data_IF_083744804464
#
_entry.id   IF_083744804464
#
_cell.length_a   1.000
_cell.length_b   1.000
_cell.length_c   1.000
_cell.angle_alpha   90.00
_cell.angle_beta   90.00
_cell.angle_gamma   90.00
#
_symmetry.space_group_name_H-M   'P 1'
#
loop_
_entity.id
_entity.type
_entity.pdbx_description
1 polymer ?
#
# COMPACT_ATOMS: atom_id res chain seq x y z
N UNK A 1 -10.91 -18.60 12.77
CA UNK A 1 -9.87 -17.52 13.64
C UNK A 1 -10.26 -16.44 13.62
N UNK A 2 -10.37 -15.18 14.15
CA UNK A 2 -11.11 -13.83 13.65
C UNK A 2 -9.31 -13.10 12.86
N UNK A 3 -8.21 -13.41 13.47
CA UNK A 3 -7.48 -12.48 13.09
C UNK A 3 -6.53 -12.94 11.20
N UNK A 4 -7.11 -14.09 10.66
CA UNK A 4 -7.05 -14.89 9.62
C UNK A 4 -7.48 -13.43 8.37
N UNK A 5 -7.44 -12.59 7.81
CA UNK A 5 -7.95 -11.64 7.39
C UNK A 5 -7.60 -11.62 5.58
N UNK A 6 -8.56 -11.60 4.60
CA UNK A 6 -8.18 -12.14 2.94
C UNK A 6 -6.71 -11.71 2.67
N UNK A 7 -5.71 -11.11 3.25
CA UNK A 7 -4.14 -10.86 2.58
C UNK A 7 -3.30 -11.03 4.01
N UNK A 8 -3.53 -10.57 5.10
CA UNK A 8 -2.64 -10.60 6.03
C UNK A 8 -3.51 -11.81 7.43
N UNK A 9 -2.33 -11.80 8.22
CA UNK A 9 -2.94 -12.00 9.98
C UNK A 9 -2.48 -10.50 10.76
N UNK A 10 -3.97 -10.35 11.05
CA UNK A 10 -4.06 -9.07 11.97
C UNK A 10 -4.88 -9.40 13.06
N UNK A 11 -4.60 -8.54 14.28
CA UNK A 11 -5.43 -8.14 15.72
C UNK A 11 -4.77 -7.68 16.51
N UNK A 12 -5.89 -7.07 17.63
CA UNK A 12 -5.07 -6.39 19.13
C UNK A 12 -4.30 -7.11 19.43
N UNK A 13 -3.49 -7.11 20.08
CA UNK A 13 -2.11 -8.08 20.56
C UNK A 13 -2.48 -8.32 21.99
N UNK A 14 -2.35 -9.65 22.31
CA UNK A 14 -2.84 -10.20 23.93
C UNK A 14 -4.15 -10.31 23.59
N UNK A 15 -5.26 -9.67 23.07
CA UNK A 15 -6.66 -9.81 22.96
C UNK A 15 -6.88 -11.21 21.88
N UNK A 16 -6.45 -10.72 20.50
CA UNK A 16 -6.81 -11.86 19.41
C UNK A 16 -5.28 -12.28 18.96
N UNK A 17 -4.65 -11.52 18.84
CA UNK A 17 -3.22 -12.17 18.27
C UNK A 17 -2.19 -12.55 19.97
N UNK A 18 -2.46 -13.41 20.08
CA UNK A 18 -1.59 -13.85 21.38
C UNK A 18 -0.18 -14.67 20.91
N UNK A 19 0.73 -14.07 21.61
CA UNK A 19 2.12 -15.19 21.68
C UNK A 19 1.98 -16.26 21.55
N UNK A 20 0.83 -17.22 21.94
CA UNK A 20 0.96 -18.69 21.52
C UNK A 20 0.33 -19.16 20.36
N UNK A 21 -0.69 -18.16 20.08
CA UNK A 21 -1.41 -18.28 18.16
C UNK A 21 -0.16 -17.70 17.16
N UNK A 22 0.75 -16.79 17.65
CA UNK A 22 1.80 -16.37 16.80
C UNK A 22 2.95 -17.35 16.83
N UNK A 23 2.93 -18.46 17.85
CA UNK A 23 3.99 -19.54 17.92
C UNK A 23 3.56 -20.49 16.80
N UNK A 24 1.83 -20.92 16.79
CA UNK A 24 1.34 -21.97 16.48
C UNK A 24 1.41 -20.80 14.60
N UNK A 25 1.13 -20.21 14.76
CA UNK A 25 1.51 -19.63 13.22
C UNK A 25 2.93 -19.74 12.65
N UNK A 26 3.88 -19.12 13.56
CA UNK A 26 5.39 -19.88 12.88
C UNK A 26 5.42 -20.94 12.48
N UNK A 27 5.27 -22.40 13.19
CA UNK A 27 5.20 -23.58 13.33
C UNK A 27 4.09 -24.04 11.67
N UNK A 28 3.00 -23.29 11.66
CA UNK A 28 2.34 -23.58 10.14
C UNK A 28 2.79 -22.81 9.34
N UNK A 29 3.83 -21.52 9.32
CA UNK A 29 4.39 -21.45 8.20
C UNK A 29 5.74 -22.13 7.84
N UNK A 30 6.38 -22.46 8.33
CA UNK A 30 7.08 -23.86 8.33
C UNK A 30 6.79 -25.57 7.39
N UNK A 31 5.41 -25.62 7.34
CA UNK A 31 4.79 -26.51 7.08
C UNK A 31 4.46 -26.10 5.79
N UNK A 32 3.85 -25.06 5.73
CA UNK A 32 3.81 -24.54 4.38
C UNK A 32 4.28 -24.16 3.81
N UNK A 33 5.54 -23.51 3.90
CA UNK A 33 6.99 -23.45 3.20
C UNK A 33 7.74 -24.66 3.03
N UNK A 34 7.11 -25.87 3.44
CA UNK A 34 8.09 -27.54 3.71
C UNK A 34 9.02 -27.51 4.09
N UNK A 35 9.63 -26.54 5.42
CA UNK A 35 11.06 -26.31 6.50
C UNK A 35 11.90 -25.38 5.63
N UNK A 36 11.00 -24.59 4.74
CA UNK A 36 12.32 -23.59 4.17
C UNK A 36 12.74 -22.28 4.99
N UNK A 37 14.04 -21.95 5.48
CA UNK A 37 14.49 -20.84 6.17
C UNK A 37 13.36 -19.81 5.68
N UNK A 38 13.17 -19.21 6.46
CA UNK A 38 12.27 -17.96 7.16
C UNK A 38 13.40 -16.95 6.89
N UNK A 39 12.68 -15.49 5.89
CA UNK A 39 13.23 -14.13 6.63
C UNK A 39 12.09 -13.43 6.89
N UNK A 40 12.39 -13.04 8.31
CA UNK A 40 11.73 -11.99 9.31
C UNK A 40 11.96 -10.91 9.51
N UNK A 41 10.89 -9.72 9.18
CA UNK A 41 11.52 -8.19 9.05
C UNK A 41 10.54 -7.82 10.20
N UNK A 42 10.36 -6.50 11.16
CA UNK A 42 9.56 -5.76 11.93
C UNK A 42 9.29 -4.50 11.73
N UNK A 43 8.56 -3.83 12.21
CA UNK A 43 7.88 -2.26 12.27
C UNK A 43 8.37 -2.30 13.74
N UNK A 44 8.16 -0.59 14.14
CA UNK A 44 8.28 -0.32 15.36
C UNK A 44 7.82 -0.36 16.79
N UNK A 45 6.75 -1.26 16.17
CA UNK A 45 5.41 -0.83 17.29
C UNK A 45 6.00 -1.34 18.43
N UNK A 46 5.38 -1.63 19.95
CA UNK A 46 5.82 -1.97 20.87
C UNK A 46 5.93 -3.18 21.11
N UNK A 47 4.78 -4.56 20.32
CA UNK A 47 4.74 -5.51 20.39
C UNK A 47 5.60 -6.23 19.47
N UNK A 48 6.21 -5.96 18.19
CA UNK A 48 6.89 -6.30 17.19
C UNK A 48 8.08 -7.33 17.74
N UNK A 49 8.76 -6.87 18.60
CA UNK A 49 9.69 -7.79 18.82
C UNK A 49 9.36 -8.90 19.76
N UNK A 50 8.35 -8.62 20.72
CA UNK A 50 7.54 -9.88 21.31
C UNK A 50 6.78 -10.98 20.35
N UNK A 51 6.41 -10.22 19.44
CA UNK A 51 6.31 -11.30 18.45
C UNK A 51 7.32 -12.02 17.75
N UNK A 52 7.90 -11.14 16.86
CA UNK A 52 9.55 -11.96 16.47
C UNK A 52 9.81 -13.04 17.50
N UNK A 53 10.01 -12.89 18.79
CA UNK A 53 10.27 -13.77 19.50
C UNK A 53 8.99 -15.07 19.45
N UNK A 54 7.71 -14.97 20.08
CA UNK A 54 7.29 -16.41 19.50
C UNK A 54 6.59 -16.45 18.16
N UNK A 55 6.82 -16.09 16.87
CA UNK A 55 7.25 -16.32 15.57
C UNK A 55 8.15 -17.27 15.64
N UNK A 56 9.67 -16.64 15.70
CA UNK A 56 10.69 -17.42 15.96
C UNK A 56 10.71 -18.83 16.56
N UNK A 57 10.02 -18.92 17.35
CA UNK A 57 10.13 -20.20 18.05
C UNK A 57 9.45 -21.21 17.16
N UNK A 58 8.35 -20.90 17.09
CA UNK A 58 7.57 -21.49 15.32
C UNK A 58 8.30 -21.82 14.40
N UNK A 59 8.70 -20.94 13.56
CA UNK A 59 9.35 -21.24 12.63
C UNK A 59 10.83 -22.35 12.95
N UNK A 60 11.83 -21.41 14.26
CA UNK A 60 12.96 -22.69 14.41
C UNK A 60 12.27 -24.05 14.84
N UNK A 61 11.65 -24.76 14.41
CA UNK A 61 10.64 -25.89 14.44
C UNK A 61 11.18 -27.05 13.30
N UNK A 62 11.50 -25.91 11.73
CA UNK A 62 11.04 -26.59 10.72
C UNK A 62 12.85 -25.86 9.84
N UNK A 63 13.00 -24.74 10.31
CA UNK A 63 13.87 -24.06 9.48
C UNK A 63 14.42 -23.27 10.06
N UNK A 64 15.88 -22.64 9.27
CA UNK A 64 16.05 -20.82 10.31
C UNK A 64 15.48 -19.91 9.95
N UNK A 65 15.77 -18.96 10.67
CA UNK A 65 15.28 -17.28 10.81
C UNK A 65 16.52 -16.47 10.31
N UNK A 66 16.22 -15.90 9.07
CA UNK A 66 16.64 -14.91 8.50
C UNK A 66 16.64 -13.44 9.39
N UNK A 67 16.64 -12.75 10.36
CA UNK A 67 16.38 -11.63 10.81
C UNK A 67 16.51 -10.62 10.08
N UNK A 68 15.99 -9.66 10.08
CA UNK A 68 16.13 -8.02 9.14
C UNK A 68 16.77 -7.28 10.28
N UNK A 69 16.14 -7.26 11.76
CA UNK A 69 15.99 -6.00 11.84
C UNK A 69 14.43 -5.46 12.10
N UNK A 70 14.63 -4.13 12.73
CA UNK A 70 13.61 -3.09 12.00
C UNK A 70 13.72 -3.07 10.57
N UNK A 71 12.67 -3.37 9.84
CA UNK A 71 12.33 -3.31 8.10
C UNK A 71 10.90 -2.51 8.00
N UNK A 72 11.19 -2.90 6.76
CA UNK A 72 10.04 -1.91 5.92
C UNK A 72 9.29 -3.39 5.09
N UNK A 73 8.34 -3.16 4.60
CA UNK A 73 7.33 -3.96 3.91
C UNK A 73 8.33 -4.14 2.82
N UNK A 74 8.55 -3.03 1.98
CA UNK A 74 9.27 -3.43 0.57
C UNK A 74 10.61 -3.70 1.18
N UNK A 75 11.19 -3.66 1.82
CA UNK A 75 12.23 -4.19 2.12
C UNK A 75 12.71 -5.46 2.19
N UNK A 76 11.41 -5.88 2.99
CA UNK A 76 11.46 -7.40 3.04
C UNK A 76 10.97 -7.74 2.24
N UNK A 77 10.17 -7.73 1.22
CA UNK A 77 10.10 -7.98 -0.04
C UNK A 77 11.33 -7.54 -1.10
N UNK A 78 11.96 -7.38 -0.44
CA UNK A 78 13.41 -7.29 -1.35
C UNK A 78 14.39 -8.43 -1.17
N UNK A 79 14.50 -8.29 0.52
CA UNK A 79 15.34 -9.73 0.87
C UNK A 79 14.29 -10.59 0.53
N UNK A 80 13.27 -11.57 0.85
CA UNK A 80 12.42 -12.05 0.06
C UNK A 80 13.21 -12.44 -1.29
N UNK A 81 12.65 -11.20 -2.15
CA UNK A 81 13.53 -11.61 -3.70
C UNK A 81 14.90 -12.03 -3.82
N UNK A 82 15.86 -11.03 -2.86
CA UNK A 82 16.96 -11.80 -3.54
C UNK A 82 17.65 -12.65 -2.03
N UNK A 83 16.90 -12.80 -1.62
CA UNK A 83 17.04 -14.33 -0.77
C UNK A 83 16.56 -16.03 -1.34
N UNK A 84 15.73 -15.62 -2.33
CA UNK A 84 14.57 -16.58 -2.52
C UNK A 84 13.79 -17.46 -1.75
N UNK A 85 13.78 -16.73 -0.50
CA UNK A 85 13.22 -17.08 0.55
C UNK A 85 11.82 -16.64 1.29
N UNK A 86 10.38 -17.69 1.39
CA UNK A 86 9.89 -16.98 1.71
C UNK A 86 10.22 -16.14 3.19
N UNK A 87 9.25 -14.74 3.10
CA UNK A 87 9.56 -13.66 4.11
C UNK A 87 8.23 -13.68 5.23
N UNK A 88 8.07 -13.19 6.47
CA UNK A 88 7.26 -12.53 7.11
C UNK A 88 7.54 -10.66 7.78
N UNK A 89 7.10 -10.07 7.19
CA UNK A 89 7.03 -8.74 7.89
C UNK A 89 5.84 -8.53 8.96
N UNK A 90 6.50 -8.41 10.60
CA UNK A 90 5.64 -8.26 11.25
C UNK A 90 5.47 -6.42 11.54
N UNK A 91 4.03 -6.26 10.72
CA UNK A 91 3.21 -4.82 11.16
C UNK A 91 2.17 -4.88 11.11
N UNK A 92 1.20 -3.73 11.81
CA UNK A 92 -0.09 -3.61 11.04
C UNK A 92 0.00 -2.35 10.32
N UNK A 93 0.63 -2.15 9.30
CA UNK A 93 1.05 -0.81 8.62
C UNK A 93 0.06 0.32 9.57
N UNK A 94 -0.82 1.29 8.72
CA UNK A 94 -1.98 2.25 9.44
C UNK A 94 -2.36 2.30 10.24
N UNK A 95 -2.52 0.55 11.22
CA UNK A 95 -3.68 0.59 11.81
C UNK A 95 -3.29 1.11 13.84
N UNK A 96 -4.31 1.48 14.65
CA UNK A 96 -3.67 1.90 16.07
C UNK A 96 -2.72 1.14 16.59
N UNK A 97 -2.16 1.45 17.60
CA UNK A 97 -0.96 1.46 18.18
C UNK A 97 -0.72 0.01 18.70
N UNK A 98 -2.37 -0.41 19.20
CA UNK A 98 -2.65 -1.63 20.07
C UNK A 98 -2.91 -3.11 18.91
N UNK A 99 -3.07 -2.85 17.87
CA UNK A 99 -2.83 -3.36 16.84
C UNK A 99 -1.60 -4.35 16.31
N UNK A 100 -1.26 -5.47 15.86
CA UNK A 100 -0.31 -6.18 14.96
C UNK A 100 -0.85 -7.11 13.77
N UNK A 101 0.23 -7.71 13.09
CA UNK A 101 -0.01 -8.76 12.20
C UNK A 101 1.12 -9.37 11.32
N UNK A 102 0.81 -9.94 10.32
CA UNK A 102 2.00 -10.70 9.77
C UNK A 102 1.54 -10.73 8.61
N UNK A 103 2.54 -10.11 7.54
CA UNK A 103 2.48 -10.23 5.91
C UNK A 103 3.00 -11.06 5.77
N UNK A 104 3.02 -12.42 4.71
CA UNK A 104 3.54 -13.71 4.57
C UNK A 104 3.63 -13.72 2.70
N UNK A 105 4.69 -13.89 2.87
CA UNK A 105 5.12 -13.40 1.43
C UNK A 105 5.68 -14.67 0.71
N UNK A 106 5.18 -15.43 -0.16
CA UNK A 106 6.27 -16.21 -0.98
C UNK A 106 7.82 -15.94 -1.23
N UNK A 107 8.70 -17.20 -1.37
CA UNK A 107 9.95 -16.62 -2.01
C UNK A 107 9.67 -16.05 -3.38
N UNK A 108 10.43 -14.95 -3.19
CA UNK A 108 10.45 -13.81 -4.55
C UNK A 108 9.67 -12.77 -4.33
N UNK A 109 9.09 -12.51 -3.23
CA UNK A 109 8.70 -11.18 -2.36
C UNK A 109 7.00 -11.27 -2.98
N UNK A 110 6.17 -11.85 -3.38
CA UNK A 110 4.45 -12.23 -3.63
C UNK A 110 4.60 -11.82 -2.56
N UNK A 111 2.95 -11.52 -1.63
CA UNK A 111 2.10 -11.85 -0.66
C UNK A 111 1.40 -13.05 -1.07
N UNK A 112 1.21 -14.07 0.14
CA UNK A 112 0.38 -14.70 -0.20
C UNK A 112 -1.36 -14.34 -0.28
N UNK A 113 -2.11 -15.10 -1.17
CA UNK A 113 -3.42 -14.80 -1.35
C UNK A 113 -4.33 -14.98 -0.65
N UNK A 114 -5.37 -14.86 -0.69
CA UNK A 114 -6.54 -15.31 0.79
C UNK A 114 -6.67 -17.09 0.85
N UNK A 115 -7.31 -17.57 -0.42
CA UNK A 115 -6.99 -19.03 -0.31
C UNK A 115 -5.77 -19.61 0.47
N UNK A 116 -4.43 -19.05 0.54
CA UNK A 116 -3.30 -19.63 0.79
C UNK A 116 -3.26 -19.36 2.29
N UNK A 117 -3.53 -18.08 2.78
CA UNK A 117 -3.82 -17.46 3.87
C UNK A 117 -4.96 -18.67 4.84
N UNK A 118 -6.17 -18.82 4.06
CA UNK A 118 -6.90 -19.97 4.69
C UNK A 118 -6.10 -21.35 4.89
N UNK A 119 -5.59 -21.96 4.02
CA UNK A 119 -4.96 -23.02 3.95
C UNK A 119 -3.44 -22.99 5.37
N UNK A 120 -2.64 -21.90 5.04
CA UNK A 120 -2.25 -21.91 6.70
C UNK A 120 -2.86 -21.87 7.82
N UNK A 121 -3.72 -20.93 8.23
CA UNK A 121 -4.71 -21.21 9.53
C UNK A 121 -5.71 -22.53 9.76
N UNK A 122 -5.35 -23.62 8.23
CA UNK A 122 -6.09 -24.91 8.70
C UNK A 122 -4.41 -25.91 8.78
N UNK A 123 -3.34 -25.53 9.29
CA UNK A 123 -2.01 -25.81 9.46
C UNK A 123 -1.61 -26.09 10.91
N UNK A 124 -2.38 -25.09 11.68
CA UNK A 124 -2.39 -24.65 12.94
C UNK A 124 -2.25 -25.83 13.80
N UNK A 125 -1.02 -26.13 14.65
CA UNK A 125 -0.98 -27.02 15.55
C UNK A 125 0.42 -26.08 16.28
N UNK A 126 0.39 -27.15 18.14
CA UNK A 126 1.55 -26.87 18.38
C UNK A 126 2.89 -26.69 18.03
N UNK A 127 3.93 -26.50 17.78
CA UNK A 127 5.13 -26.81 17.89
C UNK A 127 6.01 -27.55 18.22
N UNK A 128 6.96 -28.90 17.82
CA UNK A 128 7.60 -29.83 18.54
C UNK A 128 8.34 -28.74 19.48
N UNK A 129 8.34 -29.39 20.89
CA UNK A 129 9.54 -29.58 21.95
C UNK A 129 11.06 -28.75 21.00
N UNK A 130 11.76 -30.25 20.44
CA UNK A 130 12.55 -29.97 19.90
C UNK A 130 12.65 -29.23 18.51
N UNK A 131 13.50 -27.80 18.93
CA UNK A 131 14.39 -27.12 17.48
C UNK A 131 15.17 -27.66 16.38
N UNK A 132 15.26 -27.21 15.61
CA UNK A 132 15.94 -27.45 14.31
C UNK A 132 16.66 -26.40 13.95
N UNK A 133 16.22 -25.72 14.08
CA UNK A 133 16.90 -24.04 13.09
C UNK A 133 17.25 -23.11 14.02
N UNK A 134 18.18 -22.25 13.56
CA UNK A 134 18.89 -21.04 14.22
C UNK A 134 18.64 -19.76 13.62
N UNK A 135 18.32 -18.50 14.56
CA UNK A 135 17.96 -17.37 14.00
C UNK A 135 19.41 -16.44 13.96
N UNK A 136 19.45 -16.06 12.90
CA UNK A 136 21.09 -15.18 12.26
C UNK A 136 20.93 -13.69 11.55
N UNK A 137 21.38 -12.63 11.73
CA UNK A 137 20.73 -11.35 11.31
C UNK A 137 21.54 -11.27 10.00
N UNK A 138 20.78 -11.06 9.08
CA UNK A 138 20.75 -10.52 7.79
C UNK A 138 20.59 -8.81 7.50
N UNK A 139 21.83 -7.75 6.92
CA UNK A 139 21.65 -7.00 6.65
C UNK A 139 21.06 -6.76 5.63
N UNK A 140 19.47 -6.53 5.27
CA UNK A 140 18.82 -5.74 4.56
C UNK A 140 18.69 -4.50 3.95
N UNK A 141 19.18 -3.83 5.34
CA UNK A 141 19.01 -2.28 5.25
C UNK A 141 20.05 -1.63 3.91
N UNK A 142 21.23 -1.76 4.22
CA UNK A 142 22.13 -1.64 3.54
C UNK A 142 21.91 -2.09 2.24
N UNK A 143 22.45 -3.15 1.77
CA UNK A 143 21.58 -3.41 0.65
C UNK A 143 20.94 -2.84 -0.20
N UNK A 144 19.43 -2.67 0.19
CA UNK A 144 18.43 -2.02 -0.20
C UNK A 144 18.24 -0.67 -0.68
N UNK A 145 18.62 0.24 0.68
CA UNK A 145 19.18 1.47 0.67
C UNK A 145 20.74 1.71 -0.65
N UNK A 146 22.02 1.41 -0.23
CA UNK A 146 22.67 1.17 -1.56
C UNK A 146 21.91 1.11 -2.96
N UNK A 147 21.04 0.37 -3.20
CA UNK A 147 20.60 -0.61 -4.52
C UNK A 147 19.76 1.29 -4.95
N UNK A 148 19.32 1.37 -4.07
CA UNK A 148 18.35 2.92 -4.66
C UNK A 148 19.07 3.59 -4.53
N UNK A 149 19.96 4.13 -3.73
CA UNK A 149 20.96 5.28 -3.86
C UNK A 149 21.60 5.28 -5.42
N UNK A 150 22.15 4.12 -5.49
CA UNK A 150 22.35 3.69 -6.88
C UNK A 150 21.71 4.15 -7.99
N UNK A 151 20.61 3.93 -7.94
CA UNK A 151 19.45 3.81 -8.72
C UNK A 151 19.15 5.23 -9.96
N UNK A 152 19.08 5.93 -8.10
CA UNK A 152 18.16 7.52 -8.58
C UNK A 152 19.39 8.23 -8.65
N UNK A 153 20.75 8.00 -7.86
CA UNK A 153 21.54 8.96 -8.13
C UNK A 153 21.38 10.47 -6.92
N UNK A 154 21.95 11.34 -7.47
CA UNK A 154 21.21 12.57 -6.69
C UNK A 154 20.10 13.29 -7.57
N UNK A 155 18.90 13.67 -6.65
CA UNK A 155 17.85 14.85 -7.28
C UNK A 155 18.36 15.90 -6.52
N UNK A 156 18.14 16.73 -7.38
CA UNK A 156 18.13 18.33 -7.24
C UNK A 156 16.78 19.00 -6.31
N UNK A 157 16.62 18.18 -5.21
CA UNK A 157 15.28 18.47 -4.47
C UNK A 157 15.62 18.62 -3.56
N UNK A 158 14.98 19.74 -2.61
CA UNK A 158 14.71 20.06 -1.03
C UNK A 158 13.40 19.57 -0.41
N UNK A 159 13.33 18.36 0.82
CA UNK A 159 12.14 17.89 0.83
C UNK A 159 12.10 17.74 2.07
N UNK A 160 10.68 17.65 2.82
CA UNK A 160 10.08 17.68 3.83
C UNK A 160 10.07 16.42 4.17
N UNK A 161 10.30 15.45 5.21
CA UNK A 161 9.88 14.06 5.31
C UNK A 161 9.49 13.46 7.07
N UNK A 162 8.56 12.96 6.68
CA UNK A 162 7.83 12.07 7.64
C UNK A 162 7.32 11.28 7.58
N UNK A 163 8.14 10.15 8.33
CA UNK A 163 7.78 9.00 8.65
C UNK A 163 7.04 8.46 9.65
N UNK A 164 6.21 9.72 10.45
CA UNK A 164 5.09 9.50 11.61
C UNK A 164 5.36 8.53 12.72
N UNK A 165 6.76 8.86 13.21
CA UNK A 165 7.44 7.63 14.22
C UNK A 165 7.63 6.27 13.78
N UNK A 166 7.40 6.04 12.94
CA UNK A 166 7.13 4.71 12.38
C UNK A 166 8.72 3.92 11.60
N UNK A 167 8.03 2.57 10.73
CA UNK A 167 9.18 2.05 10.33
C UNK A 167 9.98 3.19 9.25
N UNK A 168 9.45 3.89 8.82
CA UNK A 168 10.27 4.56 7.74
C UNK A 168 11.51 5.70 8.15
N UNK A 169 11.37 5.96 9.42
CA UNK A 169 12.75 6.49 10.30
C UNK A 169 14.11 6.01 9.96
N UNK A 170 14.21 4.29 9.31
CA UNK A 170 15.63 4.04 9.11
C UNK A 170 15.96 4.40 7.55
N UNK A 171 14.67 4.58 6.70
CA UNK A 171 15.05 5.47 5.51
C UNK A 171 15.85 6.88 5.18
N UNK A 172 16.24 7.29 6.43
CA UNK A 172 16.75 8.93 6.54
C UNK A 172 17.73 8.91 5.89
N UNK A 173 19.02 8.49 6.19
CA UNK A 173 19.99 8.29 5.56
C UNK A 173 20.04 7.45 4.61
N UNK A 174 19.00 7.03 3.24
CA UNK A 174 19.34 6.85 2.05
C UNK A 174 18.43 8.56 1.27
N UNK A 175 17.38 8.92 2.01
CA UNK A 175 17.44 10.71 1.70
C UNK A 175 17.75 11.65 1.54
N UNK A 176 18.80 11.29 2.65
CA UNK A 176 20.24 12.35 2.29
C UNK A 176 21.16 11.85 1.50
N UNK A 177 21.32 10.82 0.94
CA UNK A 177 22.31 10.47 0.49
C UNK A 177 21.43 11.06 -1.09
N UNK A 178 19.96 10.83 -1.52
CA UNK A 178 19.64 11.24 -2.60
C UNK A 178 19.43 12.48 -2.87
N UNK A 179 18.82 13.04 -1.36
CA UNK A 179 18.15 14.42 -1.94
C UNK A 179 19.46 15.59 -1.86
N UNK A 180 18.95 16.69 -2.47
CA UNK A 180 20.04 17.74 -2.26
C UNK A 180 19.73 18.19 -0.77
N UNK A 181 18.25 18.72 -0.04
CA UNK A 181 18.38 18.66 1.27
C UNK A 181 17.27 17.88 1.70
N UNK A 182 17.25 17.47 3.26
CA UNK A 182 16.08 17.13 3.98
C UNK A 182 15.95 17.47 5.33
N UNK A 183 15.03 17.98 5.30
CA UNK A 183 14.21 18.32 6.62
C UNK A 183 13.16 17.58 7.34
N UNK A 184 13.66 16.46 8.40
CA UNK A 184 12.53 15.33 8.80
C UNK A 184 12.01 15.94 10.30
N UNK A 185 10.46 15.39 10.16
CA UNK A 185 9.98 15.80 11.24
C UNK A 185 9.35 14.41 11.63
N UNK A 186 8.91 13.81 13.02
CA UNK A 186 8.58 12.47 13.43
C UNK A 186 9.58 11.61 13.19
N UNK A 187 10.74 11.85 12.97
CA UNK A 187 12.31 10.86 12.91
C UNK A 187 12.84 10.12 13.90
N UNK A 188 11.95 9.72 14.51
CA UNK A 188 12.55 8.87 16.15
C UNK A 188 11.37 7.71 16.27
N UNK A 189 11.77 6.40 15.95
CA UNK A 189 10.94 5.37 16.38
C UNK A 189 10.06 5.40 17.79
N UNK A 190 8.95 5.22 17.50
CA UNK A 190 8.23 5.15 18.82
C UNK A 190 7.17 4.24 18.39
N UNK A 191 6.72 3.52 18.45
CA UNK A 191 5.50 2.28 18.29
C UNK A 191 3.90 2.47 18.72
N UNK A 192 4.15 3.88 19.59
CA UNK A 192 2.88 4.63 19.94
C UNK A 192 2.31 5.78 19.43
N UNK A 193 3.00 6.02 17.93
CA UNK A 193 2.83 7.28 17.49
C UNK A 193 2.06 8.61 18.13
N UNK A 194 2.86 9.08 18.52
CA UNK A 194 2.69 9.81 19.38
C UNK A 194 2.12 11.29 18.14
N UNK A 195 3.21 11.10 17.25
CA UNK A 195 2.97 12.67 16.45
C UNK A 195 1.54 12.39 15.68
N UNK A 196 1.13 11.72 15.34
CA UNK A 196 -0.19 11.41 14.55
C UNK A 196 -0.28 9.96 13.79
N UNK A 197 -1.56 8.94 13.76
CA UNK A 197 -1.52 7.73 12.97
C UNK A 197 -0.68 7.96 11.65
N UNK A 198 0.18 6.72 11.36
CA UNK A 198 0.83 6.65 10.67
C UNK A 198 0.23 6.57 8.88
N UNK A 199 -0.97 7.31 8.64
CA UNK A 199 -1.48 6.62 7.57
C UNK A 199 -1.41 8.28 6.66
N UNK A 200 -0.92 8.41 5.68
CA UNK A 200 -0.92 9.56 4.86
C UNK A 200 -2.05 9.34 3.61
N UNK A 201 -3.24 8.21 3.55
CA UNK A 201 -3.82 8.30 3.16
C UNK A 201 -5.28 9.91 3.77
N UNK A 202 -4.81 10.28 4.77
CA UNK A 202 -5.62 10.94 5.36
C UNK A 202 -5.19 12.49 5.67
N UNK A 203 -5.62 13.40 5.22
CA UNK A 203 -5.12 15.11 4.84
C UNK A 203 -4.93 15.54 6.30
N UNK A 204 -5.54 15.07 7.50
CA UNK A 204 -4.82 15.78 8.66
C UNK A 204 -3.76 15.10 9.10
N UNK A 205 -3.10 13.76 8.73
CA UNK A 205 -1.93 13.30 9.07
C UNK A 205 -1.03 14.14 8.03
N UNK A 206 -1.24 14.99 7.26
CA UNK A 206 -0.07 15.20 6.42
C UNK A 206 -0.16 16.98 7.27
N UNK A 207 -0.75 17.58 7.37
CA UNK A 207 -0.73 19.03 8.04
C UNK A 207 0.47 19.02 8.68
N UNK A 208 1.12 18.60 9.26
CA UNK A 208 2.84 19.04 10.12
C UNK A 208 3.95 19.21 8.93
N UNK A 209 3.65 17.96 8.07
CA UNK A 209 4.35 17.94 6.55
C UNK A 209 3.99 19.24 5.84
N UNK A 210 2.87 19.84 5.68
CA UNK A 210 2.37 20.92 4.87
C UNK A 210 3.12 21.99 5.27
N UNK A 211 2.76 21.86 6.69
CA UNK A 211 3.65 23.22 7.63
C UNK A 211 4.98 23.32 7.35
N UNK A 212 5.38 21.99 7.49
CA UNK A 212 6.99 21.91 7.18
C UNK A 212 7.40 22.75 6.23
N UNK A 213 6.68 21.98 4.63
CA UNK A 213 7.06 22.54 3.32
C UNK A 213 6.75 23.82 3.37
N UNK A 214 5.72 24.24 3.61
CA UNK A 214 5.77 26.04 3.49
C UNK A 214 6.89 26.83 4.28
N UNK A 215 7.35 26.53 5.69
CA UNK A 215 7.82 27.39 6.53
C UNK A 215 9.09 27.36 5.89
N UNK A 216 9.88 26.32 5.19
CA UNK A 216 11.14 25.92 4.73
C UNK A 216 11.48 26.29 3.53
N UNK A 217 10.28 26.45 2.86
CA UNK A 217 10.01 26.32 1.30
C UNK A 217 10.96 26.11 0.46
N UNK A 218 10.62 23.92 1.19
CA UNK A 218 10.52 22.87 0.16
C UNK A 218 10.02 22.61 -0.79
N UNK A 219 10.86 21.73 -1.73
CA UNK A 219 10.00 21.83 -2.91
C UNK A 219 8.85 20.81 -3.11
N UNK A 220 9.30 19.76 -1.99
CA UNK A 220 8.12 18.91 -1.62
C UNK A 220 7.98 18.31 -0.44
N UNK A 221 7.02 17.30 0.20
CA UNK A 221 6.93 16.72 1.47
C UNK A 221 6.73 15.30 1.45
N UNK A 222 7.29 14.11 1.61
CA UNK A 222 7.27 12.68 1.83
C UNK A 222 6.21 12.40 2.86
N UNK A 223 5.91 11.59 3.00
CA UNK A 223 5.00 10.89 4.47
C UNK A 223 5.35 9.68 4.07
N UNK A 224 5.30 8.60 4.84
CA UNK A 224 5.23 7.16 4.60
C UNK A 224 4.01 6.89 5.79
N UNK A 225 3.30 5.50 5.42
CA UNK A 225 2.67 5.23 6.57
C UNK A 225 3.84 3.71 7.52
N UNK A 226 2.88 3.66 8.47
CA UNK A 226 3.87 2.65 9.44
C UNK A 226 4.65 1.23 9.07
N UNK A 227 4.78 0.83 7.72
CA UNK A 227 5.46 0.24 7.08
C UNK A 227 5.94 0.37 5.97
N UNK A 228 6.12 1.84 5.18
CA UNK A 228 6.37 2.01 4.11
C UNK A 228 6.33 1.64 2.47
N UNK A 229 4.66 0.47 2.56
CA UNK A 229 4.56 0.39 1.51
C UNK A 229 3.55 1.17 0.92
N UNK A 230 3.00 2.13 1.30
CA UNK A 230 2.09 3.98 1.05
C UNK A 230 2.96 4.87 1.03
N UNK A 231 3.10 6.14 0.19
CA UNK A 231 3.43 7.41 0.11
C UNK A 231 2.40 8.12 -0.21
N UNK A 232 2.32 9.61 1.00
CA UNK A 232 2.04 10.51 0.95
C UNK A 232 2.83 11.89 0.18
N UNK A 233 2.50 12.62 -0.68
CA UNK A 233 3.18 13.55 -1.12
C UNK A 233 3.00 15.00 -0.80
N UNK A 234 3.43 16.14 -0.35
CA UNK A 234 3.08 17.95 -0.82
C UNK A 234 3.88 18.26 -1.36
N UNK A 235 3.11 19.15 -2.16
CA UNK A 235 3.62 19.97 -3.17
C UNK A 235 4.59 21.55 -2.68
N UNK A 236 5.24 22.19 -3.21
CA UNK A 236 5.81 23.30 -2.75
C UNK A 236 4.97 24.06 -2.44
N UNK A 237 3.65 24.54 -2.66
CA UNK A 237 2.72 25.57 -2.21
C UNK A 237 1.93 24.44 -0.75
N UNK A 238 1.99 23.48 -0.80
CA UNK A 238 1.39 23.07 0.83
C UNK A 238 0.36 21.95 0.32
N UNK A 239 -0.13 21.50 -1.18
CA UNK A 239 -1.27 20.89 -1.65
C UNK A 239 -0.76 19.42 -1.65
N UNK A 240 -1.75 18.81 -1.05
CA UNK A 240 -2.37 17.38 -1.32
C UNK A 240 -1.86 16.59 -2.64
N UNK A 241 -0.64 16.13 -3.20
CA UNK A 241 -0.97 15.37 -4.10
C UNK A 241 -0.98 13.76 -4.11
N UNK A 242 -2.39 13.79 -4.48
CA UNK A 242 -3.10 12.84 -4.14
C UNK A 242 -2.67 11.40 -5.65
N UNK A 243 -2.94 10.39 -4.94
CA UNK A 243 -2.51 8.92 -5.84
C UNK A 243 -2.87 9.01 -7.08
N UNK A 244 -3.80 9.30 -7.65
CA UNK A 244 -4.71 9.50 -9.02
C UNK A 244 -3.46 10.88 -9.96
N UNK A 245 -2.77 11.84 -9.12
CA UNK A 245 -2.30 12.91 -10.17
C UNK A 245 -0.79 12.02 -9.90
N UNK A 246 -0.22 11.36 -9.12
CA UNK A 246 0.84 10.32 -9.40
C UNK A 246 1.00 9.53 -10.89
N UNK A 247 -0.68 8.76 -10.71
CA UNK A 247 -0.56 7.57 -12.26
C UNK A 247 -0.81 9.13 -13.16
N UNK A 248 -1.25 10.27 -13.07
CA UNK A 248 -1.53 11.37 -14.22
C UNK A 248 -0.07 11.74 -14.78
N UNK A 249 0.89 12.05 -13.71
CA UNK A 249 2.22 12.11 -13.78
C UNK A 249 3.09 11.33 -14.80
N UNK A 250 3.22 10.05 -14.06
CA UNK A 250 3.02 8.69 -14.79
C UNK A 250 2.74 8.20 -15.93
N UNK A 251 1.68 8.62 -16.47
CA UNK A 251 1.03 8.59 -17.86
C UNK A 251 1.40 9.08 -18.82
N UNK A 252 1.65 10.95 -18.27
CA UNK A 252 2.46 11.67 -19.05
C UNK A 252 3.75 11.69 -19.36
N UNK A 253 4.87 10.98 -18.33
CA UNK A 253 6.33 11.52 -18.76
C UNK A 253 7.02 10.34 -18.28
N UNK A 254 6.56 8.95 -18.03
CA UNK A 254 7.35 7.96 -17.75
C UNK A 254 7.03 7.10 -18.64
N UNK A 255 5.45 6.65 -19.11
CA UNK A 255 4.69 5.59 -20.04
C UNK A 255 4.94 5.98 -21.50
N UNK A 256 5.47 4.93 -22.06
CA UNK A 256 5.53 4.83 -23.94
C UNK A 256 4.12 4.54 -24.22
N UNK A 257 3.87 4.48 -25.35
CA UNK A 257 2.53 3.94 -26.37
C UNK A 257 3.11 2.34 -26.46
N UNK A 258 2.08 1.39 -26.22
CA UNK A 258 2.02 0.52 -26.12
C UNK A 258 2.52 -0.20 -24.57
N UNK A 259 2.77 0.87 -23.59
CA UNK A 259 2.86 0.40 -22.23
C UNK A 259 1.25 -0.15 -21.93
N UNK A 260 1.50 -0.74 -20.78
CA UNK A 260 0.37 -1.41 -19.34
C UNK A 260 0.33 -1.33 -18.62
N UNK A 261 -0.62 -0.78 -17.88
CA UNK A 261 -0.79 -0.39 -16.29
C UNK A 261 -2.25 -0.72 -16.10
N UNK A 262 -1.81 -0.95 -14.46
CA UNK A 262 -3.18 -2.01 -13.85
C UNK A 262 -3.32 -0.92 -12.77
N UNK A 263 -4.66 -0.44 -12.84
CA UNK A 263 -5.01 0.73 -11.64
C UNK A 263 -6.36 -0.49 -11.06
N UNK A 264 -6.64 0.44 -9.40
CA UNK A 264 -7.62 0.16 -9.21
C UNK A 264 -8.67 0.52 -9.86
N UNK A 265 -10.38 -0.31 -9.42
CA UNK A 265 -11.47 0.71 -9.43
C UNK A 265 -11.69 1.59 -9.40
N UNK A 266 -10.79 2.24 -7.86
CA UNK A 266 -11.57 3.28 -7.58
C UNK A 266 -10.90 4.65 -8.05
N UNK A 267 -9.77 4.17 -8.91
CA UNK A 267 -8.93 5.29 -10.09
C UNK A 267 -9.61 6.07 -10.79
N UNK A 268 -9.56 7.41 -10.95
CA UNK A 268 -10.53 8.17 -11.80
C UNK A 268 -10.19 7.91 -13.12
N UNK A 269 -11.81 7.64 -13.51
CA UNK A 269 -12.04 7.33 -15.30
C UNK A 269 -10.85 8.45 -16.23
N UNK A 270 -10.98 9.45 -15.66
CA UNK A 270 -9.93 10.49 -16.68
C UNK A 270 -8.65 9.75 -16.80
N UNK A 271 -8.32 9.44 -16.07
CA UNK A 271 -7.00 8.36 -16.55
C UNK A 271 -7.22 7.34 -17.49
N UNK A 272 -8.50 6.76 -17.75
CA UNK A 272 -8.46 6.12 -18.89
C UNK A 272 -8.45 6.78 -20.46
N UNK A 273 -8.71 8.27 -20.42
CA UNK A 273 -8.83 9.11 -21.39
C UNK A 273 -7.57 9.36 -21.88
N UNK A 274 -6.51 9.75 -20.63
CA UNK A 274 -5.34 9.95 -20.55
C UNK A 274 -4.24 9.20 -21.39
N UNK A 275 -4.41 8.07 -20.60
CA UNK A 275 -3.91 6.78 -21.36
C UNK A 275 -3.96 6.50 -22.64
N UNK A 276 -5.83 7.01 -23.06
CA UNK A 276 -5.46 6.07 -24.42
C UNK A 276 -4.68 7.35 -25.42
N UNK A 277 -4.93 8.42 -25.20
CA UNK A 277 -4.38 9.47 -25.88
C UNK A 277 -2.59 9.09 -26.04
N UNK A 278 -2.42 8.85 -24.93
CA UNK A 278 -0.77 8.40 -24.54
C UNK A 278 -0.35 7.30 -25.44
N UNK A 279 -1.34 5.91 -26.30
CA UNK A 279 -1.06 4.85 -26.46
C UNK A 279 -1.06 3.85 -25.27
N UNK A 280 -1.28 4.27 -24.40
CA UNK A 280 -0.92 3.14 -22.82
C UNK A 280 -2.11 2.45 -22.94
N UNK A 281 -2.19 1.43 -22.65
CA UNK A 281 -3.15 0.56 -22.10
C UNK A 281 -3.46 0.24 -20.15
N UNK A 282 -4.93 0.79 -19.72
CA UNK A 282 -5.47 0.71 -18.52
C UNK A 282 -6.69 -1.02 -18.25
N UNK A 283 -5.36 -1.24 -17.76
CA UNK A 283 -6.14 -2.96 -16.90
C UNK A 283 -7.00 -2.71 -15.69
N UNK A 284 -8.28 -2.48 -15.49
CA UNK A 284 -8.52 -2.41 -14.21
C UNK A 284 -8.45 -3.35 -13.60
N UNK A 285 -8.86 -3.53 -12.07
CA UNK A 285 -8.67 -4.68 -11.36
C UNK A 285 -9.53 -4.35 -9.45
N UNK A 286 -9.63 -5.24 -8.88
CA UNK A 286 -9.86 -5.46 -7.49
C UNK A 286 -9.16 -4.21 -6.65
N UNK A 287 -9.51 -3.68 -5.74
CA UNK A 287 -8.94 -3.16 -4.97
C UNK A 287 -8.54 -3.95 -3.67
N UNK A 288 -6.89 -3.60 -3.57
CA UNK A 288 -5.99 -4.95 -2.93
C UNK A 288 -4.65 -5.23 -3.83
N UNK A 289 -3.61 -4.76 -2.61
CA UNK A 289 -2.33 -4.99 -3.81
C UNK A 289 -2.38 -6.43 -3.86
N UNK A 290 -2.83 -7.52 -3.07
CA UNK A 290 -2.66 -8.93 -3.60
C UNK A 290 -3.61 -9.48 -5.24
N UNK A 291 -4.14 -8.51 -5.07
CA UNK A 291 -4.98 -8.64 -6.96
C UNK A 291 -4.25 -7.40 -8.21
N UNK A 292 -3.86 -6.58 -7.42
CA UNK A 292 -2.76 -5.72 -8.61
C UNK A 292 -1.67 -6.61 -8.82
N UNK A 293 -0.84 -6.75 -8.26
CA UNK A 293 0.72 -7.43 -7.89
C UNK A 293 0.52 -8.34 -9.10
N UNK A 294 -0.12 -9.90 -9.00
CA UNK A 294 -0.25 -10.90 -9.82
C UNK A 294 -0.91 -10.08 -11.37
N UNK A 295 -2.07 -9.88 -11.45
CA UNK A 295 -2.14 -9.09 -12.82
C UNK A 295 -1.19 -8.23 -13.24
N UNK A 296 -0.51 -7.10 -12.31
CA UNK A 296 0.39 -6.59 -12.95
C UNK A 296 1.75 -7.67 -13.47
N UNK A 297 2.03 -8.52 -12.96
CA UNK A 297 2.96 -9.66 -13.38
C UNK A 297 2.50 -10.27 -15.09
N UNK A 298 1.57 -10.83 -14.33
CA UNK A 298 0.80 -11.45 -16.02
C UNK A 298 0.94 -10.82 -17.17
N UNK A 299 0.51 -9.24 -17.10
CA UNK A 299 0.08 -8.64 -18.17
C UNK A 299 1.42 -7.89 -18.49
N UNK A 300 2.87 -8.09 -17.57
CA UNK A 300 3.70 -7.01 -17.92
C UNK A 300 3.51 -5.66 -17.89
N UNK A 301 3.02 -5.03 -16.84
CA UNK A 301 2.26 -3.93 -16.42
C UNK A 301 3.77 -3.04 -16.15
N UNK A 302 4.08 -1.58 -17.06
CA UNK A 302 4.88 -1.14 -16.60
C UNK A 302 4.78 -0.71 -14.99
N UNK A 303 4.12 -0.22 -14.37
CA UNK A 303 3.68 -0.06 -13.03
C UNK A 303 1.93 -0.15 -12.99
N UNK A 304 1.78 -0.63 -11.07
CA UNK A 304 0.43 -0.57 -10.97
C UNK A 304 0.39 0.31 -9.49
N UNK A 305 -1.12 0.91 -9.28
CA UNK A 305 -1.32 1.58 -8.44
C UNK A 305 -2.24 1.63 -7.87
N UNK A 306 -2.54 1.96 -6.66
CA UNK A 306 -3.98 2.07 -6.13
C UNK A 306 -4.22 3.38 -5.22
N UNK A 307 -5.43 4.03 -5.33
CA UNK A 307 -5.75 4.95 -5.15
C UNK A 307 -5.45 5.36 -3.33
N UNK A 308 -5.35 4.47 -2.58
CA UNK A 308 -4.42 4.11 -1.36
C UNK A 308 -3.03 4.76 -1.15
N UNK A 309 -2.66 4.87 -2.55
CA UNK A 309 -0.87 5.32 -2.45
C UNK A 309 0.02 3.93 -2.41
N UNK A 310 -0.69 3.01 -2.57
CA UNK A 310 0.58 1.74 -3.17
C UNK A 310 0.29 1.70 -4.26
N UNK A 311 1.91 2.17 -5.11
CA UNK A 311 2.76 1.76 -6.25
C UNK A 311 3.44 1.14 -6.45
N UNK A 312 3.46 0.13 -7.28
CA UNK A 312 4.76 -1.09 -7.61
C UNK A 312 5.03 -0.90 -9.38
N UNK A 313 6.27 -0.83 -9.17
CA UNK A 313 6.74 -0.57 -10.39
C UNK A 313 7.93 -1.85 -10.92
N UNK A 314 7.04 -2.48 -12.68
CA UNK A 314 8.01 -3.36 -13.10
C UNK A 314 9.58 -3.47 -12.99
N UNK A 315 10.24 -2.39 -12.82
CA UNK A 315 12.02 -2.73 -12.47
C UNK A 315 12.26 -2.78 -11.38
N UNK A 316 10.98 -2.46 -10.28
CA UNK A 316 11.11 -3.02 -8.82
C UNK A 316 10.32 -4.21 -8.26
N UNK A 317 10.56 -5.41 -9.09
CA UNK A 317 9.76 -6.41 -8.91
C UNK A 317 8.32 -6.10 -8.96
N UNK A 318 7.42 -4.74 -8.60
CA UNK A 318 6.04 -4.87 -8.19
C UNK A 318 5.90 -4.74 -7.13
N UNK A 319 6.76 -4.41 -6.30
CA UNK A 319 6.91 -4.49 -4.68
C UNK A 319 6.08 -3.19 -4.90
N UNK A 320 5.25 -3.36 -3.73
CA UNK A 320 4.10 -1.95 -3.30
C UNK A 320 5.47 -1.03 -2.55
N UNK A 321 6.10 -0.02 -2.31
CA UNK A 321 7.36 0.66 -2.21
C UNK A 321 6.95 1.94 -2.26
N UNK A 322 6.71 2.69 -0.98
CA UNK A 322 6.31 4.43 -1.02
C UNK A 322 7.54 5.00 -1.26
N UNK A 323 9.04 4.65 -0.98
CA UNK A 323 9.73 5.52 -0.80
C UNK A 323 10.47 5.51 -2.94
N UNK A 324 10.16 4.27 -3.51
CA UNK A 324 10.56 3.95 -4.14
C UNK A 324 9.63 4.84 -5.18
N UNK A 325 8.33 4.84 -4.45
CA UNK A 325 7.42 5.74 -6.01
C UNK A 325 7.44 7.10 -5.77
N UNK A 326 8.24 7.15 -4.47
CA UNK A 326 8.46 9.19 -4.33
C UNK A 326 9.95 9.59 -5.49
N UNK A 327 10.68 8.60 -5.11
CA UNK A 327 12.16 8.93 -5.84
C UNK A 327 11.83 8.43 -7.25
N UNK A 328 10.80 7.76 -7.89
CA UNK A 328 10.56 7.47 -9.07
C UNK A 328 10.10 8.60 -9.47
N UNK A 329 8.94 9.24 -9.14
CA UNK A 329 8.05 10.45 -9.28
C UNK A 329 9.48 11.81 -9.78
N UNK A 330 10.23 11.72 -8.47
CA UNK A 330 10.39 12.52 -8.28
C UNK A 330 12.07 13.03 -9.62
N UNK A 331 12.86 11.68 -9.53
CA UNK A 331 13.44 11.89 -10.81
C UNK A 331 12.60 12.31 -12.08
N UNK A 332 11.24 11.84 -12.44
CA UNK A 332 10.95 11.57 -13.64
C UNK A 332 10.67 13.33 -13.94
N UNK A 333 10.11 13.46 -12.86
CA UNK A 333 9.67 15.36 -13.07
C UNK A 333 10.98 16.12 -13.11
N UNK A 334 11.72 16.25 -12.51
CA UNK A 334 12.98 16.75 -12.35
C UNK A 334 13.77 16.36 -13.88
N UNK A 335 13.42 15.51 -14.38
CA UNK A 335 14.37 15.10 -16.01
C UNK A 335 13.31 16.01 -16.69
N UNK A 336 12.02 16.05 -16.16
CA UNK A 336 11.20 16.80 -17.04
C UNK A 336 11.19 17.87 -17.32
N UNK A 337 11.65 18.98 -16.23
CA UNK A 337 11.63 20.44 -15.75
C UNK A 337 10.05 20.84 -14.88
N UNK A 338 9.37 19.99 -14.51
CA UNK A 338 7.58 19.79 -14.08
C UNK A 338 7.76 19.45 -12.76
N UNK A 339 7.08 20.62 -11.84
CA UNK A 339 6.82 20.69 -10.93
C UNK A 339 5.66 19.88 -10.64
N UNK A 340 5.67 19.02 -9.18
CA UNK A 340 4.30 18.77 -8.56
C UNK A 340 2.61 19.81 -8.61
N UNK A 341 2.94 20.63 -8.45
CA UNK A 341 1.97 21.88 -8.59
C UNK A 341 1.51 22.07 -10.07
N UNK A 342 2.38 22.40 -11.26
CA UNK A 342 2.04 22.30 -12.40
C UNK A 342 1.38 20.71 -12.95
N UNK A 343 1.65 19.37 -12.10
CA UNK A 343 0.93 18.26 -12.64
C UNK A 343 -0.44 18.08 -11.96
N UNK A 344 -0.92 18.90 -11.05
CA UNK A 344 -2.08 19.18 -10.21
C UNK A 344 -2.85 20.13 -11.17
N UNK A 345 -2.12 21.26 -11.91
CA UNK A 345 -2.61 22.14 -12.35
C UNK A 345 -2.98 21.68 -14.01
N UNK A 346 -2.21 20.75 -14.76
CA UNK A 346 -2.62 20.20 -16.07
C UNK A 346 -3.76 19.01 -15.85
N UNK A 347 -3.69 18.38 -14.61
CA UNK A 347 -4.60 17.20 -14.48
C UNK A 347 -6.07 17.77 -14.68
N UNK A 348 -6.93 16.62 -15.34
CA UNK A 348 -8.28 17.21 -15.78
C UNK A 348 -8.94 17.51 -14.01
N UNK A 349 -9.95 18.21 -14.08
CA UNK A 349 -10.77 18.36 -12.60
C UNK A 349 -12.15 17.65 -12.65
N UNK A 350 -11.82 16.71 -11.59
CA UNK A 350 -13.04 15.79 -11.63
C UNK A 350 -13.98 16.42 -9.92
N UNK A 351 -15.21 16.48 -10.19
CA UNK A 351 -16.03 16.52 -9.00
C UNK A 351 -15.95 15.15 -8.19
N UNK A 352 -15.88 14.80 -7.37
CA UNK A 352 -15.77 13.17 -6.69
C UNK A 352 -16.26 13.78 -5.17
N UNK A 353 -17.03 12.81 -5.33
CA UNK A 353 -17.59 12.54 -3.49
C UNK A 353 -17.47 10.76 -3.34
N UNK A 354 -17.04 10.59 -1.68
CA UNK A 354 -17.38 9.47 -1.24
C UNK A 354 -18.35 9.13 -0.25
N UNK A 355 -18.78 8.25 0.25
CA UNK A 355 -19.27 8.17 0.92
C UNK A 355 -19.34 6.71 1.94
N UNK A 356 -19.63 6.16 2.99
CA UNK A 356 -19.83 4.82 4.13
C UNK A 356 -20.80 4.49 4.40
N UNK A 357 -21.58 3.77 3.87
CA UNK A 357 -23.30 3.57 3.99
C UNK A 357 -23.06 2.33 4.89
N UNK A 358 -22.98 2.71 6.51
CA UNK A 358 -23.54 1.53 7.26
C UNK A 358 -24.74 0.62 6.95
N UNK A 359 -24.50 -0.81 7.26
CA UNK A 359 -25.16 -2.26 6.86
C UNK A 359 -24.66 -3.36 7.27
N UNK A 360 -26.25 -3.97 7.48
CA UNK A 360 -25.48 -5.49 8.50
C UNK A 360 -25.09 -6.84 7.35
N UNK A 361 -25.30 -6.32 5.91
CA UNK A 361 -24.70 -7.10 4.74
C UNK A 361 -24.47 -6.15 3.66
N UNK A 362 -23.35 -5.50 3.43
CA UNK A 362 -23.18 -5.09 2.17
C UNK A 362 -23.29 -5.31 1.16
N UNK A 363 -22.85 -6.95 0.87
CA UNK A 363 -22.84 -7.56 -0.13
C UNK A 363 -24.72 -7.42 -0.79
N UNK A 364 -25.42 -8.14 0.29
CA UNK A 364 -26.86 -8.21 -0.02
C UNK A 364 -27.14 -6.67 -0.61
N UNK A 365 -26.63 -5.81 0.11
CA UNK A 365 -27.04 -4.34 -0.48
C UNK A 365 -26.49 -3.93 -1.72
N UNK A 366 -25.20 -4.06 -1.76
CA UNK A 366 -24.79 -4.43 -3.52
C UNK A 366 -25.26 -5.28 -4.20
N UNK A 367 -26.27 -6.03 -4.59
CA UNK A 367 -26.95 -7.05 -5.30
C UNK A 367 -27.92 -6.36 -5.30
N UNK A 368 -28.70 -5.78 -4.41
CA UNK A 368 -30.19 -5.04 -4.51
C UNK A 368 -30.20 -3.97 -5.14
N UNK A 369 -28.77 -3.40 -5.27
CA UNK A 369 -28.72 -2.04 -6.00
C UNK A 369 -28.73 -2.85 -7.16
N UNK A 370 -28.02 -3.85 -8.07
CA UNK A 370 -27.69 -4.12 -9.24
C UNK A 370 -28.90 -4.60 -9.97
N UNK A 371 -30.03 -5.21 -9.44
CA UNK A 371 -31.02 -5.58 -9.40
C UNK A 371 -32.05 -4.14 -10.26
N UNK A 372 -32.05 -3.29 -9.46
CA UNK A 372 -32.43 -1.59 -9.95
C UNK A 372 -31.49 -0.62 -11.06
N UNK A 373 -30.12 -1.43 -11.24
CA UNK A 373 -29.45 -1.09 -11.88
C UNK A 373 -29.43 -1.23 -13.36
N UNK A 374 -30.70 -1.85 -13.42
CA UNK A 374 -30.88 -2.64 -15.03
C UNK A 374 -31.43 -1.85 -15.95
N UNK A 375 -30.41 -1.43 -17.23
CA UNK A 375 -30.81 -0.35 -18.30
C UNK A 375 -29.74 0.59 -18.01
N UNK A 376 -28.60 0.68 -16.81
CA UNK A 376 -27.38 0.89 -17.08
C UNK A 376 -25.98 0.75 -17.56
N UNK A 377 -25.11 0.96 -18.24
CA UNK A 377 -24.07 0.54 -18.40
C UNK A 377 -22.83 -0.51 -17.24
N UNK A 378 -22.80 -1.32 -16.99
CA UNK A 378 -22.45 -1.61 -15.51
C UNK A 378 -21.25 -2.61 -15.68
N UNK A 379 -20.16 -2.34 -14.56
CA UNK A 379 -19.02 -3.21 -14.45
C UNK A 379 -19.03 -3.76 -13.30
N UNK A 380 -18.89 -5.05 -13.25
CA UNK A 380 -19.10 -5.94 -12.11
C UNK A 380 -18.02 -6.50 -11.09
N UNK A 381 -16.50 -5.88 -11.69
CA UNK A 381 -15.23 -6.31 -11.65
C UNK A 381 -15.02 -6.02 -9.84
N UNK A 382 -15.07 -4.95 -8.85
CA UNK A 382 -15.26 -5.30 -7.41
C UNK A 382 -16.67 -4.10 -6.91
N UNK A 383 -17.82 -4.99 -7.08
CA UNK A 383 -18.75 -4.24 -6.86
C UNK A 383 -20.00 -3.64 -8.30
N UNK A 384 -20.89 -3.09 -7.83
CA UNK A 384 -21.33 -2.24 -9.27
C UNK A 384 -20.19 -0.31 -9.58
N UNK A 385 -20.23 -0.81 -10.87
CA UNK A 385 -19.80 0.26 -11.35
C UNK A 385 -20.83 0.44 -12.55
N UNK A 386 -21.41 1.86 -12.43
CA UNK A 386 -22.58 2.38 -13.06
C UNK A 386 -21.67 3.52 -13.76
N UNK A 387 -21.34 3.97 -15.41
CA UNK A 387 -21.02 4.47 -15.96
C UNK A 387 -22.15 5.32 -16.88
N UNK A 388 -22.65 6.31 -17.10
CA UNK A 388 -23.17 7.45 -17.69
C UNK A 388 -22.43 8.48 -18.35
N UNK A 389 -23.18 9.61 -19.24
CA UNK A 389 -23.08 10.68 -19.72
C UNK A 389 -22.59 11.91 -19.05
N UNK A 390 -23.40 11.33 -17.31
CA UNK A 390 -22.93 12.61 -16.44
C UNK A 390 -21.64 12.26 -15.11
N UNK A 391 -21.10 11.36 -15.84
CA UNK A 391 -19.66 10.53 -14.31
C UNK A 391 -20.01 9.08 -14.34
N UNK A 392 -19.66 8.83 -13.43
CA UNK A 392 -19.85 7.68 -12.88
C UNK A 392 -19.91 7.56 -11.22
N UNK A 393 -20.84 5.81 -10.94
CA UNK A 393 -21.18 5.73 -9.67
C UNK A 393 -20.74 4.29 -9.28
N UNK A 394 -19.56 4.42 -7.86
CA UNK A 394 -19.05 3.17 -8.08
C UNK A 394 -19.66 2.60 -6.59
N UNK A 395 -20.38 1.74 -6.42
CA UNK A 395 -20.96 1.18 -5.10
C UNK A 395 -20.44 -0.29 -4.97
N UNK A 396 -19.36 -0.26 -4.01
CA UNK A 396 -18.29 -1.76 -3.27
C UNK A 396 -19.05 -2.05 -1.92
N UNK A 397 -18.86 -3.47 -1.62
CA UNK A 397 -18.92 -3.92 -0.46
C UNK A 397 -17.76 -3.45 0.45
N UNK A 398 -17.46 -3.29 1.21
CA UNK A 398 -16.27 -3.09 2.48
C UNK A 398 -15.58 -4.80 3.05
N UNK A 399 -14.54 -5.07 2.36
CA UNK A 399 -13.98 -6.23 2.93
C UNK A 399 -13.82 -6.05 4.38
N UNK A 400 -13.33 -5.07 5.24
CA UNK A 400 -13.16 -5.22 6.76
C UNK A 400 -14.02 -4.50 7.47
N UNK A 401 -15.21 -3.72 6.74
CA UNK A 401 -16.31 -3.20 7.80
C UNK A 401 -17.71 -3.47 7.01
N UNK A 402 -18.63 -3.05 8.12
CA UNK A 402 -19.85 -3.53 7.58
C UNK A 402 -20.47 -1.70 7.19
N UNK A 403 -19.92 -1.67 6.05
CA UNK A 403 -20.10 -0.72 5.07
C UNK A 403 -20.16 -1.07 3.25
N UNK A 404 -21.00 0.00 2.56
CA UNK A 404 -21.18 -0.47 1.39
C UNK A 404 -20.28 1.37 1.52
N UNK A 405 -18.99 1.09 0.26
CA UNK A 405 -18.17 1.87 0.09
C UNK A 405 -18.88 2.64 -1.65
N UNK A 406 -19.34 4.00 -1.56
CA UNK A 406 -19.79 4.99 -2.08
C UNK A 406 -18.57 5.30 -2.89
N UNK A 407 -18.14 5.83 -4.56
CA UNK A 407 -17.24 6.99 -5.34
C UNK A 407 -18.30 6.90 -6.32
N UNK A 408 -18.64 8.67 -5.98
CA UNK A 408 -19.83 9.34 -6.80
C UNK A 408 -18.57 10.29 -7.60
N UNK A 409 -18.38 10.22 -9.15
CA UNK A 409 -17.10 10.78 -10.14
C UNK A 409 -17.91 11.72 -11.09
N UNK A 410 -17.57 13.10 -11.67
CA UNK A 410 -18.82 13.93 -12.34
C UNK A 410 -17.77 14.75 -12.98
N UNK A 411 -17.89 14.78 -14.15
CA UNK A 411 -17.02 16.79 -14.58
C UNK A 411 -17.55 17.87 -14.73
N UNK A 412 -18.58 18.05 -13.85
CA UNK A 412 -19.28 18.77 -13.22
C UNK A 412 -20.11 18.99 -12.37
N UNK A 413 -21.03 20.01 -11.73
CA UNK A 413 -21.81 19.54 -10.64
C UNK A 413 -22.90 19.09 -10.47
N UNK A 414 -23.74 19.72 -11.87
CA UNK A 414 -24.77 19.23 -12.43
C UNK A 414 -24.99 17.68 -12.61
N UNK A 415 -23.54 17.20 -13.09
CA UNK A 415 -23.60 15.46 -13.32
C UNK A 415 -23.11 14.80 -11.99
N UNK A 416 -22.57 15.56 -10.90
CA UNK A 416 -22.54 14.92 -9.89
C UNK A 416 -23.60 14.83 -8.57
N UNK A 417 -24.76 15.98 -8.58
CA UNK A 417 -26.28 15.73 -8.30
C UNK A 417 -27.40 14.77 -8.88
N UNK A 418 -26.86 14.67 -10.10
CA UNK A 418 -27.72 13.58 -11.19
C UNK A 418 -27.55 12.31 -10.43
N UNK A 419 -26.08 12.27 -10.47
CA UNK A 419 -25.31 11.13 -9.93
C UNK A 419 -25.89 10.60 -8.28
N UNK A 420 -25.97 11.63 -7.36
CA UNK A 420 -26.46 11.38 -6.57
C UNK A 420 -28.00 11.37 -6.40
N UNK A 421 -28.85 11.70 -7.03
CA UNK A 421 -30.47 11.49 -7.05
C UNK A 421 -30.16 9.60 -7.56
N UNK A 422 -29.58 9.64 -8.62
CA UNK A 422 -29.08 7.98 -9.01
C UNK A 422 -28.82 7.02 -8.05
N UNK A 423 -27.89 7.22 -7.19
CA UNK A 423 -27.53 6.98 -5.54
C UNK A 423 -28.85 6.51 -4.93
N UNK A 424 -29.84 7.74 -4.80
CA UNK A 424 -30.42 6.95 -3.54
C UNK A 424 -31.78 6.51 -4.58
N UNK A 425 -32.17 6.57 -5.35
CA UNK A 425 -32.72 5.17 -6.40
C UNK A 425 -32.53 4.01 -5.90
N UNK A 426 -31.15 3.53 -5.94
CA UNK A 426 -30.67 2.34 -5.99
C UNK A 426 -30.52 1.76 -4.72
N UNK A 427 -30.27 2.54 -3.92
CA UNK A 427 -29.34 2.18 -2.47
C UNK A 427 -31.03 2.20 -1.31
N UNK A 428 -32.60 2.97 -2.00
CA UNK A 428 -33.62 3.43 -0.95
C UNK A 428 -34.63 1.71 -1.06
#
# INVERSE_FOLDING_TARGET
VTVFKAYDIRGVVDVELTMDLVEKIGFAITKFFQGSDIVVGMDVRTHSFRIVEALSRGLTAGGDVVFLGTSTTPMTHYASYTLGKPAVMITASHNPPEYNGLKIMRPGGLDLESHEIQQLAALLEPPPERRKGVIYVYDALTKYTDELAKRFGRIDMSIGFDPANAAGVILKPLLKATFKNVVAINDYPDGRFPAHPPDPEKAENLKQLQELVLSHKLDAGVALDGDCDRVGIVTASGKIFRPEKMVYALLNYYARPGDVVVLDVTMPLYLEKVAEERGVKIVRQRVGHSFQKPTALRVNALFWAEYSGHVGFRDHHYFDDGIYAALRLFTILTEAGVTLDKVIEEAPKVYEERLDIRTQNPRAAVEKAKERAKGFEIYELDGLDIRTRDGRLLIRPSNTEPVVRVKIEAENREGLEKLRHLLSQLIS
#
